data_IF_964792276816
#
_entry.id   IF_964792276816
#
_cell.length_a   1.000
_cell.length_b   1.000
_cell.length_c   1.000
_cell.angle_alpha   90.00
_cell.angle_beta   90.00
_cell.angle_gamma   90.00
#
_symmetry.space_group_name_H-M   'P 1'
#
loop_
_entity.id
_entity.type
_entity.pdbx_description
1 polymer ?
#
# COMPACT_ATOMS: atom_id res chain seq x y z
N UNK A 1 20.93 23.18 12.56
CA UNK A 1 21.44 23.07 11.25
C UNK A 1 20.99 24.74 10.83
N UNK A 2 21.43 25.29 10.00
CA UNK A 2 21.40 26.71 9.99
C UNK A 2 20.29 27.08 8.62
N UNK A 3 20.18 25.92 7.90
CA UNK A 3 19.43 26.35 6.92
C UNK A 3 18.06 25.97 6.74
N UNK A 4 17.22 26.99 6.44
CA UNK A 4 15.60 26.84 6.86
C UNK A 4 15.13 25.73 5.57
N UNK A 5 13.96 25.04 6.21
CA UNK A 5 13.44 24.19 5.50
C UNK A 5 12.57 24.47 4.25
N UNK A 6 12.17 25.48 4.21
CA UNK A 6 11.73 25.91 2.79
C UNK A 6 12.93 25.69 1.57
N UNK A 7 14.14 26.65 2.58
CA UNK A 7 15.46 26.55 1.17
C UNK A 7 15.65 24.80 0.93
N UNK A 8 15.34 24.22 1.92
CA UNK A 8 15.80 22.72 1.54
C UNK A 8 15.00 21.93 1.07
N UNK A 9 13.72 22.01 0.61
CA UNK A 9 12.54 21.76 -0.12
C UNK A 9 12.64 22.36 -1.45
N UNK A 10 12.92 23.42 -1.63
CA UNK A 10 13.38 24.20 -2.99
C UNK A 10 14.71 23.51 -3.85
N UNK A 11 15.28 22.95 -3.12
CA UNK A 11 16.72 22.27 -3.65
C UNK A 11 16.39 21.68 -3.69
N UNK A 12 15.55 20.14 -3.17
CA UNK A 12 15.60 19.18 -3.43
C UNK A 12 14.26 18.77 -4.85
N UNK A 13 13.60 19.65 -5.01
CA UNK A 13 12.38 19.59 -5.86
C UNK A 13 12.76 20.19 -7.00
N UNK A 14 13.36 21.18 -6.71
CA UNK A 14 13.58 22.07 -8.02
C UNK A 14 15.09 21.96 -8.89
N UNK A 15 16.41 22.05 -8.06
CA UNK A 15 17.97 21.94 -8.24
C UNK A 15 18.04 19.85 -8.17
N UNK A 16 17.68 19.50 -7.61
CA UNK A 16 17.82 17.88 -7.81
C UNK A 16 16.86 16.95 -8.33
N UNK A 17 15.58 17.68 -7.96
CA UNK A 17 14.59 16.91 -9.44
C UNK A 17 13.41 15.86 -7.95
N UNK A 18 13.99 15.92 -7.43
CA UNK A 18 13.29 14.60 -6.07
C UNK A 18 12.05 15.15 -5.74
N UNK A 19 11.35 13.70 -5.91
CA UNK A 19 10.12 13.81 -5.68
C UNK A 19 9.51 12.67 -4.55
N UNK A 20 9.07 13.27 -3.43
CA UNK A 20 8.43 12.01 -2.32
C UNK A 20 7.68 11.19 -2.94
N UNK A 21 8.26 9.91 -2.79
CA UNK A 21 7.59 8.64 -2.84
C UNK A 21 7.41 8.04 -2.16
N UNK A 22 6.12 7.44 -1.77
CA UNK A 22 5.92 6.52 -0.25
C UNK A 22 5.68 4.82 -0.94
N UNK A 23 6.61 3.97 0.02
CA UNK A 23 6.58 2.86 0.07
C UNK A 23 5.41 1.98 -0.15
N UNK A 24 4.89 1.39 -0.57
CA UNK A 24 3.26 0.71 -0.66
C UNK A 24 3.59 -0.97 -0.91
N UNK A 25 3.70 -1.23 0.70
CA UNK A 25 3.39 -2.47 0.65
C UNK A 25 2.14 -3.50 -0.33
N UNK A 26 2.39 -4.10 -1.63
CA UNK A 26 1.56 -4.65 -2.17
C UNK A 26 1.69 -5.79 -2.15
N UNK A 27 1.27 -7.13 -2.53
CA UNK A 27 1.14 -8.27 -2.58
C UNK A 27 1.60 -8.18 -4.54
N UNK A 28 3.00 -8.83 -4.47
CA UNK A 28 3.18 -9.38 -5.81
C UNK A 28 2.22 -10.40 -6.76
N UNK A 29 1.79 -9.97 -7.63
CA UNK A 29 0.75 -10.58 -8.25
C UNK A 29 1.54 -11.82 -9.21
N UNK A 30 1.56 -13.37 -9.12
CA UNK A 30 1.60 -14.01 -10.29
C UNK A 30 0.62 -14.03 -11.19
N UNK A 31 1.48 -14.67 -12.32
CA UNK A 31 0.51 -14.73 -13.52
C UNK A 31 -1.09 -15.38 -13.21
N UNK A 32 -0.78 -16.30 -12.53
CA UNK A 32 -1.66 -17.33 -12.27
C UNK A 32 -2.85 -16.36 -11.29
N UNK A 33 -2.67 -15.12 -10.52
CA UNK A 33 -2.92 -14.76 -9.79
C UNK A 33 -4.11 -13.31 -10.66
N UNK A 34 -3.17 -12.92 -11.18
CA UNK A 34 -3.83 -11.96 -12.88
C UNK A 34 -4.59 -12.96 -13.66
N UNK A 35 -4.64 -14.23 -14.06
CA UNK A 35 -5.87 -14.45 -14.91
C UNK A 35 -6.78 -14.36 -13.96
N UNK A 36 -6.52 -15.79 -12.89
CA UNK A 36 -8.05 -15.47 -11.94
C UNK A 36 -8.78 -14.43 -11.85
N UNK A 37 -8.05 -13.24 -11.12
CA UNK A 37 -8.65 -12.11 -11.24
C UNK A 37 -9.71 -11.52 -12.21
N UNK A 38 -8.70 -11.53 -13.74
CA UNK A 38 -8.95 -11.26 -15.02
C UNK A 38 -10.46 -12.00 -15.58
N UNK A 39 -10.84 -13.49 -14.92
CA UNK A 39 -11.74 -14.01 -15.40
C UNK A 39 -12.90 -13.55 -14.45
N UNK A 40 -12.50 -13.34 -12.92
CA UNK A 40 -13.79 -13.09 -12.18
C UNK A 40 -14.36 -11.71 -11.60
N UNK A 41 -13.10 -10.72 -12.30
CA UNK A 41 -13.75 -9.41 -12.04
C UNK A 41 -14.89 -8.93 -13.39
N UNK A 42 -15.18 -9.67 -13.95
CA UNK A 42 -16.48 -8.81 -15.09
C UNK A 42 -17.33 -9.41 -14.87
N UNK A 43 -17.20 -10.86 -13.66
CA UNK A 43 -18.75 -11.45 -13.40
C UNK A 43 -19.23 -10.89 -12.49
N UNK A 44 -18.38 -10.08 -11.12
CA UNK A 44 -18.10 -9.82 -10.12
C UNK A 44 -19.22 -8.11 -10.34
N UNK A 45 -18.45 -7.50 -11.20
CA UNK A 45 -19.42 -6.36 -12.00
C UNK A 45 -20.65 -6.69 -12.24
N UNK A 46 -21.35 -7.48 -13.57
CA UNK A 46 -21.66 -7.68 -13.69
C UNK A 46 -23.14 -7.33 -12.34
N UNK A 47 -22.75 -8.61 -11.61
CA UNK A 47 -23.72 -8.68 -10.32
C UNK A 47 -24.00 -7.23 -9.42
N UNK A 48 -22.57 -6.60 -9.52
CA UNK A 48 -22.78 -5.26 -8.71
C UNK A 48 -23.78 -4.24 -9.54
N UNK A 49 -24.00 -4.57 -10.79
CA UNK A 49 -24.92 -2.99 -11.49
C UNK A 49 -26.15 -3.91 -11.27
N UNK A 50 -26.40 -5.30 -11.33
CA UNK A 50 -27.49 -5.57 -11.23
C UNK A 50 -28.00 -5.93 -9.79
N UNK A 51 -27.52 -4.79 -8.89
CA UNK A 51 -27.66 -4.73 -7.67
C UNK A 51 -28.21 -6.19 -6.76
N UNK A 52 -27.60 -7.39 -7.73
CA UNK A 52 -27.48 -8.41 -6.52
C UNK A 52 -26.08 -8.89 -5.19
N UNK A 53 -25.74 -7.52 -5.05
CA UNK A 53 -24.70 -7.35 -4.20
C UNK A 53 -25.25 -7.71 -2.51
N UNK A 54 -26.77 -7.88 -2.24
CA UNK A 54 -27.27 -7.61 -0.95
C UNK A 54 -27.50 -9.31 -0.53
N UNK A 55 -27.34 -9.99 -1.67
CA UNK A 55 -27.24 -11.97 -1.14
C UNK A 55 -25.87 -11.80 -0.95
N UNK A 56 -24.88 -11.37 -1.20
CA UNK A 56 -23.32 -11.62 -0.46
C UNK A 56 -23.36 -11.36 0.70
N UNK A 57 -22.93 -12.63 1.68
CA UNK A 57 -22.43 -12.40 2.91
C UNK A 57 -21.32 -12.34 2.47
N UNK A 58 -20.49 -11.50 2.85
CA UNK A 58 -18.91 -11.10 3.29
C UNK A 58 -18.40 -11.56 4.47
N UNK A 59 -17.70 -12.50 4.75
CA UNK A 59 -17.07 -13.19 5.89
C UNK A 59 -15.94 -13.06 6.01
N UNK A 60 -14.74 -12.28 6.76
CA UNK A 60 -13.65 -12.90 6.94
C UNK A 60 -12.94 -12.55 8.24
N UNK A 61 -12.07 -13.24 8.86
CA UNK A 61 -11.31 -13.47 9.91
C UNK A 61 -10.24 -12.10 10.05
N UNK A 62 -10.72 -11.08 11.11
CA UNK A 62 -9.61 -10.15 11.35
C UNK A 62 -8.49 -10.36 12.47
N UNK A 63 -6.97 -10.33 12.12
CA UNK A 63 -6.26 -10.00 13.42
C UNK A 63 -6.24 -8.61 14.04
N UNK A 64 -6.35 -8.84 15.40
CA UNK A 64 -6.41 -7.47 16.32
C UNK A 64 -5.13 -7.66 16.90
N UNK A 65 -4.30 -6.38 16.78
CA UNK A 65 -3.08 -5.77 17.46
C UNK A 65 -3.42 -5.42 18.31
N UNK A 66 -3.20 -6.09 19.80
CA UNK A 66 -3.43 -5.36 21.12
C UNK A 66 -2.11 -4.31 21.62
N UNK A 67 -0.96 -4.19 21.13
CA UNK A 67 0.11 -2.39 20.66
C UNK A 67 -0.22 -1.58 19.21
N UNK A 68 0.60 -0.33 20.09
CA UNK A 68 0.27 0.55 18.69
C UNK A 68 1.72 0.16 17.62
N UNK A 69 0.95 0.71 16.72
CA UNK A 69 1.74 -0.14 14.89
C UNK A 69 2.81 1.28 14.63
N UNK A 70 4.27 1.17 14.61
CA UNK A 70 5.24 1.50 13.75
C UNK A 70 4.60 2.86 12.93
N UNK A 71 4.94 3.96 12.97
CA UNK A 71 4.87 5.39 12.61
C UNK A 71 4.74 4.78 11.21
N UNK A 72 3.69 4.75 10.22
CA UNK A 72 4.17 4.80 8.79
C UNK A 72 4.07 6.30 8.11
N UNK A 73 4.49 7.67 8.68
CA UNK A 73 4.81 8.17 8.33
C UNK A 73 6.63 8.16 8.04
N UNK A 74 7.23 7.12 8.19
CA UNK A 74 8.73 6.86 8.42
C UNK A 74 9.06 6.37 6.85
N UNK A 75 7.81 5.86 5.88
CA UNK A 75 8.35 4.77 4.82
C UNK A 75 7.95 5.52 3.54
N UNK A 76 8.36 7.44 4.04
CA UNK A 76 8.53 8.01 2.64
C UNK A 76 10.24 8.34 2.30
N UNK A 77 10.37 8.09 0.55
CA UNK A 77 11.93 8.45 0.51
C UNK A 77 11.74 9.10 -0.89
N UNK A 78 12.72 10.12 -1.05
CA UNK A 78 12.90 11.14 -2.15
C UNK A 78 13.72 10.19 -3.27
N UNK A 79 13.20 10.48 -4.25
CA UNK A 79 13.70 9.99 -5.77
C UNK A 79 13.31 10.53 -6.89
N UNK A 80 14.21 10.79 -7.86
CA UNK A 80 13.83 11.45 -8.96
C UNK A 80 13.09 10.66 -9.72
N UNK A 81 13.01 9.15 -9.87
CA UNK A 81 12.83 8.35 -10.57
C UNK A 81 11.19 7.74 -9.99
N UNK A 82 10.44 7.01 -10.76
CA UNK A 82 9.07 6.19 -9.79
C UNK A 82 10.28 5.07 -10.12
N UNK A 83 10.39 4.66 -8.29
CA UNK A 83 10.85 3.32 -7.71
C UNK A 83 10.15 1.96 -8.56
N UNK A 84 10.68 1.29 -9.03
CA UNK A 84 10.08 -0.14 -9.14
C UNK A 84 9.41 -0.46 -7.98
N UNK A 85 8.46 -1.22 -8.60
CA UNK A 85 7.39 -2.26 -7.59
C UNK A 85 8.12 -3.10 -6.36
N UNK A 86 9.55 -3.06 -6.62
CA UNK A 86 9.99 -3.90 -5.63
C UNK A 86 10.35 -3.56 -4.19
N UNK A 87 10.70 -2.79 -3.91
CA UNK A 87 10.65 -2.39 -2.12
C UNK A 87 9.82 -2.83 -1.20
N UNK A 88 10.14 -4.41 -1.30
CA UNK A 88 9.57 -5.22 -0.05
C UNK A 88 10.01 -5.01 1.28
N UNK A 89 9.33 -4.76 2.14
CA UNK A 89 9.52 -4.26 3.24
C UNK A 89 9.49 -5.43 3.94
N UNK A 90 10.07 -6.23 4.41
CA UNK A 90 10.11 -7.65 5.77
C UNK A 90 10.10 -6.51 7.06
N UNK A 91 8.72 -6.87 7.37
CA UNK A 91 8.69 -6.91 9.04
C UNK A 91 9.30 -7.82 10.03
N UNK A 92 9.82 -7.31 10.78
CA UNK A 92 10.62 -8.15 12.01
C UNK A 92 10.13 -8.32 13.17
N UNK A 93 8.89 -7.65 13.56
CA UNK A 93 8.32 -7.54 14.79
C UNK A 93 6.74 -8.34 14.76
N UNK A 94 6.78 -9.62 15.28
CA UNK A 94 5.30 -10.07 15.40
C UNK A 94 4.91 -9.64 16.72
N UNK A 95 3.93 -8.65 16.70
CA UNK A 95 3.23 -8.24 17.69
C UNK A 95 2.14 -8.98 18.55
N UNK A 96 1.70 -9.26 19.31
CA UNK A 96 0.36 -10.11 20.10
C UNK A 96 -0.54 -9.07 19.40
N UNK A 97 -1.06 -10.30 18.88
CA UNK A 97 -2.23 -10.15 18.47
C UNK A 97 -3.82 -11.08 18.83
N UNK A 98 -4.44 -10.97 18.57
CA UNK A 98 -6.31 -11.59 19.24
C UNK A 98 -7.20 -11.92 17.42
N UNK A 99 -7.30 -12.97 17.44
CA UNK A 99 -7.88 -13.13 16.39
C UNK A 99 -9.61 -13.35 16.63
N UNK A 100 -10.60 -12.87 16.29
CA UNK A 100 -12.09 -12.88 16.49
C UNK A 100 -12.77 -13.43 15.18
#
# INVERSE_FOLDING_TARGET
MGISDRLVRRIAKTELGLKPYKLRKVQLLTEKNKLVRLRRCPKLLRWAVSQCWERFLFTDEKLFTVQQVHNSQNDEFWCVDTPSTSAIVQHRQYQKSVMV
#
